data_IF_957310919777
#
_entry.id   IF_957310919777
#
_cell.length_a   1.000
_cell.length_b   1.000
_cell.length_c   1.000
_cell.angle_alpha   90.00
_cell.angle_beta   90.00
_cell.angle_gamma   90.00
#
_symmetry.space_group_name_H-M   'P 1'
#
loop_
_entity.id
_entity.type
_entity.pdbx_description
1 polymer ?
#
# COMPACT_ATOMS: atom_id res chain seq x y z
N UNK A 1 -19.56 33.69 23.24
CA UNK A 1 -19.76 32.28 23.54
C UNK A 1 -19.74 31.00 22.49
N UNK A 2 -20.38 31.08 22.07
CA UNK A 2 -20.40 29.78 20.60
C UNK A 2 -19.24 29.65 19.68
N UNK A 3 -18.41 30.64 19.60
CA UNK A 3 -17.07 30.26 18.85
C UNK A 3 -15.59 29.94 19.93
N UNK A 4 -16.41 30.03 20.84
CA UNK A 4 -15.22 29.32 21.80
C UNK A 4 -15.22 27.50 21.87
N UNK A 5 -16.38 27.62 22.30
CA UNK A 5 -16.92 25.85 22.25
C UNK A 5 -16.57 25.17 20.99
N UNK A 6 -17.00 25.81 19.60
CA UNK A 6 -16.50 25.05 18.56
C UNK A 6 -14.41 25.08 17.99
N UNK A 7 -13.86 25.79 18.32
CA UNK A 7 -12.68 26.24 18.81
C UNK A 7 -12.22 24.72 19.43
N UNK A 8 -12.32 24.50 20.64
CA UNK A 8 -12.31 23.43 21.74
C UNK A 8 -12.14 22.38 21.00
N UNK A 9 -13.94 22.28 20.50
CA UNK A 9 -14.10 20.81 19.76
C UNK A 9 -12.96 21.04 18.39
N UNK A 10 -12.95 21.57 17.49
CA UNK A 10 -11.77 21.10 16.17
C UNK A 10 -10.30 21.22 16.46
N UNK A 11 -9.87 21.68 18.07
CA UNK A 11 -8.85 21.56 18.36
C UNK A 11 -8.38 20.28 18.89
N UNK A 12 -9.60 19.35 19.57
CA UNK A 12 -9.81 17.96 20.05
C UNK A 12 -9.60 17.18 18.79
N UNK A 13 -10.70 17.34 18.29
CA UNK A 13 -10.62 16.45 17.00
C UNK A 13 -9.26 16.40 16.47
N UNK A 14 -8.77 17.85 15.75
CA UNK A 14 -7.88 17.48 15.31
C UNK A 14 -6.08 16.71 16.24
N UNK A 15 -6.38 16.89 17.32
CA UNK A 15 -5.48 16.13 18.21
C UNK A 15 -5.56 14.29 18.15
N UNK A 16 -6.80 14.10 18.51
CA UNK A 16 -6.91 12.94 18.10
C UNK A 16 -6.45 11.96 16.90
N UNK A 17 -7.12 13.11 15.89
CA UNK A 17 -6.76 12.52 14.00
C UNK A 17 -5.45 12.26 14.76
N UNK A 18 -4.69 13.41 15.12
CA UNK A 18 -2.78 13.27 14.36
C UNK A 18 -2.46 12.37 15.47
N UNK A 19 -3.33 12.09 16.72
CA UNK A 19 -2.98 10.85 17.72
C UNK A 19 -2.63 9.69 16.75
N UNK A 20 -4.05 9.22 16.28
CA UNK A 20 -4.66 8.40 15.34
C UNK A 20 -3.41 7.40 14.70
N UNK A 21 -3.47 9.06 13.95
CA UNK A 21 -2.08 8.87 12.67
C UNK A 21 -0.48 8.17 13.07
N UNK A 22 -0.33 9.06 13.87
CA UNK A 22 1.21 8.97 14.29
C UNK A 22 1.43 7.46 14.87
N UNK A 23 0.14 7.17 15.50
CA UNK A 23 0.49 5.59 16.12
C UNK A 23 0.26 4.45 14.91
N UNK A 24 -0.47 4.91 13.96
CA UNK A 24 -0.53 4.03 12.70
C UNK A 24 0.47 4.07 11.77
N UNK A 25 1.10 5.10 11.33
CA UNK A 25 2.68 4.89 10.56
C UNK A 25 3.26 4.34 11.72
N UNK A 26 3.71 4.82 13.03
CA UNK A 26 4.36 4.00 13.75
C UNK A 26 4.29 2.32 14.01
N UNK A 27 2.92 2.04 13.84
CA UNK A 27 2.88 0.75 13.91
C UNK A 27 3.22 -0.31 12.09
N UNK A 28 2.79 0.58 11.20
CA UNK A 28 3.23 0.45 9.96
C UNK A 28 4.52 0.12 9.63
N UNK A 29 5.32 1.11 10.26
CA UNK A 29 6.86 1.42 10.31
C UNK A 29 7.37 0.04 11.17
N UNK A 30 7.34 -0.20 12.03
CA UNK A 30 7.55 -1.56 13.10
C UNK A 30 7.08 -2.79 11.94
N UNK A 31 6.08 -2.98 11.44
CA UNK A 31 5.28 -3.83 10.88
C UNK A 31 6.26 -3.78 9.51
N UNK A 32 6.68 -2.87 9.15
CA UNK A 32 7.62 -3.11 8.07
C UNK A 32 9.07 -3.39 8.32
N UNK A 33 9.43 -3.03 9.04
CA UNK A 33 10.74 -3.45 9.84
C UNK A 33 10.80 -5.16 10.38
N UNK A 34 9.90 -5.55 10.64
CA UNK A 34 9.40 -6.90 11.42
C UNK A 34 9.61 -7.87 10.07
N UNK A 35 8.40 -7.56 9.19
CA UNK A 35 8.33 -8.08 7.42
C UNK A 35 9.71 -8.28 6.76
N UNK A 36 10.32 -7.49 6.77
CA UNK A 36 12.14 -6.96 5.99
C UNK A 36 13.03 -7.81 6.68
N UNK A 37 12.83 -7.84 8.08
CA UNK A 37 13.79 -8.59 9.11
C UNK A 37 13.59 -10.26 8.69
N UNK A 38 12.12 -10.65 9.04
CA UNK A 38 11.88 -11.83 8.41
C UNK A 38 12.16 -12.89 7.28
N UNK A 39 12.06 -11.76 6.53
CA UNK A 39 12.40 -12.36 5.60
C UNK A 39 13.31 -12.56 4.90
N UNK A 40 14.43 -11.61 5.35
CA UNK A 40 15.83 -11.67 5.23
C UNK A 40 16.58 -13.04 6.02
N UNK A 41 15.73 -13.18 7.24
CA UNK A 41 15.93 -14.25 8.13
C UNK A 41 15.93 -15.51 7.08
N UNK A 42 14.70 -15.61 6.64
CA UNK A 42 14.07 -16.82 5.82
C UNK A 42 14.83 -17.28 4.58
N UNK A 43 15.43 -16.17 3.89
CA UNK A 43 16.60 -16.25 2.44
C UNK A 43 17.80 -17.13 2.79
N UNK A 44 18.00 -16.42 4.44
CA UNK A 44 19.27 -17.19 5.30
C UNK A 44 18.85 -18.96 5.23
N UNK A 45 17.90 -18.96 6.01
CA UNK A 45 17.17 -20.57 6.37
C UNK A 45 17.48 -21.17 4.66
N UNK A 46 17.07 -20.47 3.42
CA UNK A 46 16.53 -21.01 2.15
C UNK A 46 17.55 -21.70 1.89
N UNK A 47 18.75 -20.68 1.80
CA UNK A 47 20.14 -20.90 0.94
C UNK A 47 20.08 -22.32 1.31
N UNK A 48 20.06 -22.93 2.66
CA UNK A 48 21.19 -24.59 3.41
C UNK A 48 20.63 -25.29 3.00
N UNK A 49 18.77 -25.49 2.20
CA UNK A 49 18.07 -26.19 1.68
C UNK A 49 17.81 -26.66 0.33
N UNK A 50 17.85 -28.27 0.01
CA UNK A 50 17.64 -28.46 -1.60
C UNK A 50 17.00 -28.22 -2.45
N UNK A 51 15.47 -27.50 -1.58
CA UNK A 51 14.35 -27.11 -2.73
C UNK A 51 14.61 -25.95 -3.01
N UNK A 52 14.96 -25.52 -3.77
CA UNK A 52 15.22 -23.87 -4.66
C UNK A 52 13.53 -23.41 -5.53
N UNK A 53 13.16 -24.49 -5.63
CA UNK A 53 11.92 -23.32 -5.91
C UNK A 53 10.74 -23.51 -5.88
N UNK A 54 10.53 -24.14 -4.48
CA UNK A 54 9.64 -23.44 -3.51
C UNK A 54 9.80 -22.07 -2.42
N UNK A 55 11.18 -21.96 -2.17
CA UNK A 55 12.02 -20.86 -1.70
C UNK A 55 11.79 -19.87 -2.29
N UNK A 56 12.05 -19.66 -3.68
CA UNK A 56 12.05 -18.84 -4.41
C UNK A 56 10.57 -17.85 -4.71
N UNK A 57 9.61 -18.67 -4.59
CA UNK A 57 8.10 -18.84 -4.42
C UNK A 57 7.66 -17.80 -3.40
N UNK A 58 7.78 -18.31 -2.28
CA UNK A 58 8.14 -17.71 -0.60
C UNK A 58 9.10 -16.41 -0.94
N UNK A 59 9.95 -16.25 -1.28
CA UNK A 59 10.79 -15.22 -1.42
C UNK A 59 9.75 -13.85 -2.57
N UNK A 60 9.71 -14.26 -3.08
CA UNK A 60 8.75 -13.16 -3.82
C UNK A 60 7.63 -12.82 -3.36
N UNK A 61 6.38 -13.45 -2.99
CA UNK A 61 5.80 -13.53 -1.68
C UNK A 61 5.56 -12.49 -0.89
N UNK A 62 6.78 -12.70 -0.33
CA UNK A 62 6.78 -11.95 0.97
C UNK A 62 7.94 -10.45 0.31
N UNK A 63 8.62 -10.82 -0.28
CA UNK A 63 9.09 -9.18 -1.28
C UNK A 63 7.46 -8.36 -1.73
N UNK A 64 6.66 -8.95 -2.46
CA UNK A 64 5.37 -8.40 -2.86
C UNK A 64 4.47 -8.15 -1.87
N UNK A 65 5.14 -8.40 -0.26
CA UNK A 65 3.68 -8.17 0.50
C UNK A 65 4.49 -7.12 1.02
N UNK A 66 5.86 -6.98 1.98
CA UNK A 66 6.40 -5.95 1.60
C UNK A 66 6.51 -4.47 0.83
N UNK A 67 6.64 -4.96 -0.61
CA UNK A 67 6.18 -4.03 -1.21
C UNK A 67 5.08 -2.90 -1.11
N UNK A 68 4.37 -3.48 -1.08
CA UNK A 68 2.58 -3.32 -0.77
C UNK A 68 2.53 -2.22 0.82
N UNK A 69 2.99 -3.62 1.84
CA UNK A 69 3.25 -2.17 2.98
C UNK A 69 3.96 -1.34 2.81
N UNK A 70 4.66 -1.35 2.15
CA UNK A 70 5.68 0.04 2.14
C UNK A 70 4.86 0.96 1.17
N UNK A 71 3.82 0.61 -0.10
CA UNK A 71 2.92 1.61 -0.68
C UNK A 71 1.94 2.08 0.28
N UNK A 72 1.30 1.16 1.43
CA UNK A 72 0.84 2.07 2.40
C UNK A 72 1.22 3.08 3.11
N UNK A 73 2.39 2.74 3.83
CA UNK A 73 3.37 3.50 4.72
C UNK A 73 3.29 4.90 3.72
N UNK A 74 3.60 5.17 2.50
CA UNK A 74 3.95 6.54 2.01
C UNK A 74 2.52 6.84 1.58
N UNK A 75 1.49 6.22 1.41
CA UNK A 75 -0.01 6.87 1.32
C UNK A 75 -0.36 7.30 2.92
N UNK A 76 -0.23 6.88 3.64
CA UNK A 76 -0.32 7.35 4.92
C UNK A 76 0.34 8.65 5.48
N UNK A 77 1.91 8.60 5.09
CA UNK A 77 2.94 9.95 5.04
C UNK A 77 2.15 10.72 4.49
N UNK A 78 2.05 10.83 3.02
CA UNK A 78 1.55 11.48 2.08
C UNK A 78 0.22 11.99 2.32
N UNK A 79 -0.70 11.81 2.91
CA UNK A 79 -1.83 12.03 3.34
C UNK A 79 -1.69 13.22 4.60
N UNK A 80 -0.46 12.43 5.46
CA UNK A 80 -0.12 13.58 6.52
C UNK A 80 0.43 15.13 5.94
N UNK A 81 1.22 15.43 5.06
CA UNK A 81 1.96 16.00 4.59
C UNK A 81 1.17 17.18 3.83
N UNK A 82 0.09 16.29 3.14
CA UNK A 82 -0.71 17.62 1.96
C UNK A 82 -2.20 17.76 2.89
N UNK A 83 -2.44 17.01 3.95
CA UNK A 83 -3.97 17.14 4.89
C UNK A 83 -5.11 16.88 3.97
N UNK A 84 -4.88 16.02 3.02
CA UNK A 84 -5.75 15.97 2.19
C UNK A 84 -5.20 14.70 1.51
N UNK A 85 -6.37 13.68 0.78
CA UNK A 85 -5.87 12.78 -0.09
C UNK A 85 -5.91 12.97 -1.59
N UNK A 86 -4.70 13.18 -1.87
CA UNK A 86 -4.50 13.40 -3.55
C UNK A 86 -5.55 12.57 -4.45
N UNK A 87 -6.07 12.51 -5.65
CA UNK A 87 -6.32 11.70 -6.43
C UNK A 87 -5.20 10.98 -7.02
N UNK A 88 -4.03 11.46 -7.78
CA UNK A 88 -2.66 10.94 -7.52
C UNK A 88 -2.58 9.98 -7.01
N UNK A 89 -1.81 10.25 -5.77
CA UNK A 89 -1.83 9.12 -5.01
C UNK A 89 -2.52 7.91 -4.84
N UNK A 90 -3.70 8.23 -4.18
CA UNK A 90 -4.74 7.18 -4.25
C UNK A 90 -4.55 6.26 -5.99
N UNK A 91 -4.53 7.07 -6.84
CA UNK A 91 -4.44 6.25 -8.04
C UNK A 91 -2.94 5.21 -8.22
N UNK A 92 -2.02 6.46 -7.97
CA UNK A 92 -0.68 5.66 -7.69
C UNK A 92 -0.53 4.14 -6.62
N UNK A 93 -1.06 4.26 -5.44
CA UNK A 93 -1.31 3.35 -4.70
C UNK A 93 -2.40 2.17 -5.04
N UNK A 94 -3.25 2.92 -5.28
CA UNK A 94 -4.08 1.83 -6.17
C UNK A 94 -3.91 0.99 -7.37
N UNK A 95 -2.61 1.57 -7.97
CA UNK A 95 -2.17 0.45 -8.94
C UNK A 95 -1.71 -0.34 -8.49
N UNK A 96 -0.65 -0.02 -7.91
CA UNK A 96 0.53 -0.93 -7.04
C UNK A 96 -0.41 -2.08 -6.02
N UNK A 97 -1.32 -1.92 -5.64
CA UNK A 97 -2.29 -3.16 -4.61
C UNK A 97 -2.65 -3.98 -5.63
N UNK A 98 -3.15 -3.46 -6.65
CA UNK A 98 -3.86 -4.33 -7.88
C UNK A 98 -3.01 -5.09 -8.54
N UNK A 99 -1.59 -4.24 -9.23
CA UNK A 99 -0.99 -5.13 -9.55
C UNK A 99 -0.03 -6.52 -8.72
N UNK A 100 -0.20 -6.14 -7.49
CA UNK A 100 0.45 -7.01 -6.19
C UNK A 100 -0.26 -7.96 -5.91
N UNK A 101 -1.69 -8.00 -5.72
CA UNK A 101 -2.70 -8.85 -6.20
C UNK A 101 -2.71 -10.17 -7.30
N UNK A 102 -2.55 -9.08 -8.31
CA UNK A 102 -2.63 -9.94 -9.63
C UNK A 102 -1.10 -11.14 -9.50
N UNK A 103 -0.16 -10.16 -9.11
CA UNK A 103 1.19 -10.65 -9.26
C UNK A 103 1.12 -12.06 -8.20
N UNK A 104 0.41 -12.04 -7.26
CA UNK A 104 0.58 -12.83 -5.39
C UNK A 104 0.11 -13.79 -6.03
N UNK A 105 -1.55 -13.89 -6.80
CA UNK A 105 -2.49 -14.94 -7.28
C UNK A 105 -1.40 -15.56 -8.04
N UNK A 106 -0.66 -15.25 -9.05
CA UNK A 106 -0.27 -15.52 -10.30
C UNK A 106 1.29 -16.76 -9.72
N UNK A 107 1.91 -15.92 -8.53
CA UNK A 107 2.91 -16.66 -8.13
C UNK A 107 2.99 -17.55 -7.02
N UNK A 108 1.42 -17.45 -6.32
CA UNK A 108 0.82 -18.50 -5.51
C UNK A 108 0.33 -19.65 -5.84
N UNK A 109 0.04 -19.36 -7.95
CA UNK A 109 -0.62 -20.88 -8.53
C UNK A 109 -1.84 -20.67 -7.92
N UNK A 110 -2.30 -19.95 -6.87
CA UNK A 110 -4.40 -19.65 -6.66
C UNK A 110 -5.40 -19.43 -8.01
N UNK A 111 -4.46 -18.35 -8.64
CA UNK A 111 -5.49 -17.53 -9.45
C UNK A 111 -6.13 -18.26 -10.87
N UNK A 112 -7.21 -18.05 -10.95
CA UNK A 112 -8.20 -18.96 -12.42
C UNK A 112 -7.92 -17.95 -13.21
N UNK A 113 -8.21 -18.25 -14.13
CA UNK A 113 -7.75 -17.73 -15.74
C UNK A 113 -9.25 -16.72 -16.08
N UNK A 114 -10.46 -16.59 -15.25
CA UNK A 114 -11.10 -15.85 -15.27
C UNK A 114 -11.12 -14.24 -14.13
N UNK A 115 -10.17 -14.86 -13.36
CA UNK A 115 -9.90 -13.97 -12.22
C UNK A 115 -8.62 -13.44 -13.01
N UNK A 116 -8.11 -13.66 -13.79
CA UNK A 116 -6.83 -13.11 -14.34
C UNK A 116 -6.92 -11.97 -15.38
N UNK A 117 -8.42 -11.72 -15.85
CA UNK A 117 -8.98 -10.91 -16.78
C UNK A 117 -9.55 -10.15 -15.79
N UNK A 118 -10.09 -10.15 -14.90
CA UNK A 118 -10.78 -8.85 -13.99
C UNK A 118 -9.98 -8.30 -13.52
N UNK A 119 -8.46 -9.19 -12.95
CA UNK A 119 -7.49 -8.16 -12.46
C UNK A 119 -6.88 -7.10 -13.76
N UNK A 120 -6.62 -7.81 -14.58
CA UNK A 120 -6.35 -7.25 -16.26
C UNK A 120 -7.30 -5.56 -16.15
N UNK A 121 -7.86 -6.20 -16.55
CA UNK A 121 -9.53 -5.12 -16.77
C UNK A 121 -9.39 -4.09 -15.60
N UNK A 122 -9.73 -4.96 -14.36
CA UNK A 122 -9.40 -3.57 -13.37
C UNK A 122 -7.95 -2.87 -13.35
N UNK A 123 -6.68 -3.58 -13.68
CA UNK A 123 -5.62 -2.72 -13.63
C UNK A 123 -5.50 -1.39 -14.88
N UNK A 124 -5.81 -1.76 -16.28
CA UNK A 124 -6.54 -0.64 -17.77
C UNK A 124 -7.50 0.26 -16.93
N UNK A 125 -8.72 0.04 -15.84
CA UNK A 125 -9.51 1.04 -15.92
C UNK A 125 -8.77 1.98 -14.80
N UNK A 126 -7.72 1.68 -13.73
CA UNK A 126 -6.74 2.18 -13.04
C UNK A 126 -6.04 3.30 -13.77
N UNK A 127 -5.06 2.22 -14.70
CA UNK A 127 -4.18 3.50 -15.23
C UNK A 127 -4.97 4.18 -16.42
N UNK A 128 -6.12 3.95 -16.83
CA UNK A 128 -6.90 4.70 -17.75
C UNK A 128 -7.76 6.27 -16.86
N UNK A 129 -8.17 6.13 -15.61
CA UNK A 129 -8.53 7.08 -14.73
C UNK A 129 -6.96 7.84 -14.18
N UNK A 130 -5.90 6.90 -13.57
CA UNK A 130 -4.80 7.64 -14.15
C UNK A 130 -4.48 8.91 -15.11
N UNK A 131 -4.45 8.33 -16.09
CA UNK A 131 -4.04 9.05 -17.58
C UNK A 131 -5.38 10.30 -17.65
N UNK A 132 -6.70 9.89 -17.64
CA UNK A 132 -7.40 11.00 -17.58
C UNK A 132 -7.51 12.08 -16.69
N UNK A 133 -7.05 11.56 -15.00
CA UNK A 133 -7.02 12.31 -14.45
C UNK A 133 -5.18 13.41 -14.20
N UNK A 134 -4.57 12.96 -14.86
CA UNK A 134 -3.24 13.57 -15.25
C UNK A 134 -3.25 14.80 -16.43
N UNK A 135 -4.30 13.99 -17.33
CA UNK A 135 -4.84 15.30 -18.45
C UNK A 135 -5.24 16.07 -17.81
N UNK A 136 -6.68 16.09 -17.15
CA UNK A 136 -7.90 16.80 -16.83
C UNK A 136 -7.13 17.87 -15.49
N UNK A 137 -6.16 17.40 -14.56
CA UNK A 137 -5.41 18.11 -13.92
C UNK A 137 -4.24 19.21 -14.12
N UNK A 138 -4.46 19.08 -15.57
CA UNK A 138 -3.63 20.24 -16.57
C UNK A 138 -4.01 21.46 -17.15
N UNK A 139 -5.23 21.96 -16.33
CA UNK A 139 -5.68 23.17 -16.95
C UNK A 139 -5.59 23.70 -15.64
N UNK A 140 -4.19 24.51 -15.15
CA UNK A 140 -3.97 25.83 -14.78
C UNK A 140 -2.12 25.85 -15.19
#
# INVERSE_FOLDING_TARGET
MRKSLQQTILRGFRLTVQLIFNLAILALLLGLLIGVGRTLLEIGLAISEPSVRLGLKDLVTNVLSLVVMLELVRAFVEYFEFERIRLEVLLEVGVAFVLREMLLGLFGGEIQSTQVLFWSGGLLALVAARTLAAQYSGEK
#
